data_IF_696273306390
#
_entry.id   IF_696273306390
#
_cell.length_a   1.000
_cell.length_b   1.000
_cell.length_c   1.000
_cell.angle_alpha   90.00
_cell.angle_beta   90.00
_cell.angle_gamma   90.00
#
_symmetry.space_group_name_H-M   'P 1'
#
loop_
_entity.id
_entity.type
_entity.pdbx_description
1 polymer ?
#
# COMPACT_ATOMS: atom_id res chain seq x y z
N UNK A 1 -23.28 -26.06 -39.48
CA UNK A 1 -22.59 -26.26 -37.99
C UNK A 1 -21.13 -25.22 -37.74
N UNK A 2 -21.43 -24.12 -37.08
CA UNK A 2 -19.84 -23.62 -36.39
C UNK A 2 -19.79 -24.43 -35.37
N UNK A 3 -18.51 -24.14 -35.29
CA UNK A 3 -17.56 -24.58 -34.38
C UNK A 3 -17.11 -23.37 -33.11
N UNK A 4 -17.14 -23.72 -32.21
CA UNK A 4 -16.95 -22.60 -31.40
C UNK A 4 -15.59 -23.24 -30.62
N UNK A 5 -14.28 -22.34 -30.79
CA UNK A 5 -13.34 -22.51 -31.07
C UNK A 5 -13.29 -21.82 -29.45
N UNK A 6 -12.83 -22.63 -28.05
CA UNK A 6 -12.56 -22.01 -26.67
C UNK A 6 -11.02 -21.72 -26.65
N UNK A 7 -10.74 -20.68 -26.36
CA UNK A 7 -9.64 -19.54 -26.31
C UNK A 7 -9.51 -20.02 -24.91
N UNK A 8 -8.71 -20.36 -23.89
CA UNK A 8 -8.10 -20.82 -22.83
C UNK A 8 -7.12 -19.49 -22.49
N UNK A 9 -7.23 -19.09 -21.74
CA UNK A 9 -6.86 -17.88 -21.64
C UNK A 9 -5.55 -18.02 -20.34
N UNK A 10 -4.53 -18.41 -20.84
CA UNK A 10 -2.99 -18.61 -20.19
C UNK A 10 -3.08 -17.16 -19.03
N UNK A 11 -3.15 -17.69 -17.56
CA UNK A 11 -3.63 -16.82 -16.50
C UNK A 11 -1.88 -16.52 -15.95
N UNK A 12 -1.64 -15.29 -16.51
CA UNK A 12 0.33 -15.23 -16.36
C UNK A 12 0.15 -14.19 -14.96
N UNK A 13 1.18 -14.43 -14.44
CA UNK A 13 0.81 -14.28 -13.36
C UNK A 13 1.18 -12.73 -13.08
N UNK A 14 0.21 -12.20 -12.19
CA UNK A 14 0.55 -10.33 -12.12
C UNK A 14 1.66 -10.21 -11.97
N UNK A 15 1.81 -9.10 -12.93
CA UNK A 15 3.59 -8.52 -12.54
C UNK A 15 4.13 -8.16 -11.01
N UNK A 16 3.24 -7.62 -10.38
CA UNK A 16 3.23 -7.21 -9.06
C UNK A 16 2.45 -8.23 -8.69
N UNK A 17 3.26 -9.06 -7.24
CA UNK A 17 2.48 -10.71 -6.80
C UNK A 17 2.32 -9.76 -5.76
N UNK A 18 1.04 -9.91 -4.95
CA UNK A 18 0.64 -10.22 -4.11
C UNK A 18 1.75 -10.34 -2.81
N UNK A 19 1.80 -10.25 -1.63
CA UNK A 19 2.56 -10.83 -0.53
C UNK A 19 2.21 -10.23 0.67
N UNK A 20 2.13 -11.06 1.72
CA UNK A 20 1.51 -11.18 2.98
C UNK A 20 2.94 -11.64 4.34
N UNK A 21 3.16 -10.75 5.33
CA UNK A 21 4.11 -10.82 6.32
C UNK A 21 3.38 -10.86 7.33
N UNK A 22 3.34 -11.64 8.54
CA UNK A 22 2.63 -12.11 9.48
C UNK A 22 4.16 -12.07 10.50
N UNK A 23 4.39 -11.08 11.80
CA UNK A 23 5.00 -11.22 12.65
C UNK A 23 4.57 -11.07 14.03
N UNK A 24 5.11 -12.38 14.91
CA UNK A 24 4.80 -11.98 16.47
C UNK A 24 5.32 -10.93 17.12
N UNK A 25 5.15 -10.55 17.68
CA UNK A 25 5.76 -9.79 18.91
C UNK A 25 5.43 -10.06 20.40
N UNK A 26 5.40 -11.17 21.08
CA UNK A 26 5.14 -11.54 22.31
C UNK A 26 3.54 -12.19 21.90
N UNK A 27 2.79 -11.90 22.49
CA UNK A 27 1.54 -11.84 22.03
C UNK A 27 0.67 -10.60 20.98
N UNK A 28 1.22 -9.80 20.81
CA UNK A 28 0.83 -8.80 19.67
C UNK A 28 1.49 -9.71 18.30
N UNK A 29 0.24 -9.53 17.20
CA UNK A 29 0.27 -9.92 15.99
C UNK A 29 0.26 -8.77 14.94
N UNK A 30 1.35 -8.77 14.09
CA UNK A 30 1.45 -7.35 12.91
C UNK A 30 1.42 -8.22 12.19
N UNK A 31 0.26 -7.69 10.94
CA UNK A 31 0.41 -8.65 9.43
C UNK A 31 0.12 -7.37 8.48
N UNK A 32 1.26 -7.64 7.44
CA UNK A 32 1.22 -6.82 6.26
C UNK A 32 1.17 -6.92 4.91
N UNK A 33 -0.16 -7.06 4.50
CA UNK A 33 -0.34 -7.54 3.27
C UNK A 33 -0.10 -6.56 1.81
N UNK A 34 0.84 -6.49 0.83
CA UNK A 34 1.02 -5.86 0.43
C UNK A 34 1.42 -6.28 -1.29
N UNK A 35 1.55 -5.37 -2.20
CA UNK A 35 2.05 -6.06 -3.65
C UNK A 35 3.23 -5.31 -4.17
N UNK A 36 4.35 -6.71 -4.39
CA UNK A 36 5.40 -6.19 -4.42
C UNK A 36 5.79 -5.05 -5.47
N UNK A 37 6.10 -4.33 -5.13
CA UNK A 37 6.15 -2.86 -6.43
C UNK A 37 7.87 -3.55 -7.65
N UNK A 38 7.54 -3.33 -8.77
CA UNK A 38 8.68 -3.81 -9.30
C UNK A 38 8.59 -2.16 -10.15
N UNK A 39 10.27 -1.75 -10.27
CA UNK A 39 10.28 -0.54 -11.27
C UNK A 39 9.92 -0.51 -12.86
N UNK A 40 10.06 -1.69 -13.44
CA UNK A 40 9.82 -1.85 -14.82
C UNK A 40 10.84 -0.62 -15.77
N UNK A 41 11.99 0.01 -15.33
CA UNK A 41 12.56 0.93 -15.74
C UNK A 41 11.87 2.43 -15.44
N UNK A 42 10.98 2.34 -15.15
CA UNK A 42 9.84 3.50 -14.79
C UNK A 42 11.08 4.34 -13.38
N UNK A 43 11.29 5.92 -13.95
CA UNK A 43 11.61 6.69 -12.68
C UNK A 43 10.86 6.59 -11.50
N UNK A 44 10.61 6.34 -10.25
CA UNK A 44 9.25 5.89 -9.24
C UNK A 44 9.63 7.38 -8.21
N UNK A 45 10.55 8.32 -7.70
CA UNK A 45 10.37 8.95 -6.86
C UNK A 45 11.59 10.51 -7.62
N UNK A 46 10.85 11.53 -7.75
CA UNK A 46 11.80 12.66 -8.45
C UNK A 46 11.03 14.12 -7.97
N UNK A 47 11.26 15.03 -8.55
CA UNK A 47 10.78 15.80 -8.62
C UNK A 47 10.16 16.45 -10.38
N UNK A 48 9.15 16.81 -10.20
CA UNK A 48 8.31 16.91 -11.90
C UNK A 48 7.09 15.93 -11.94
N UNK A 49 6.76 15.76 -13.20
CA UNK A 49 5.74 14.89 -13.79
C UNK A 49 6.21 13.91 -14.18
N UNK A 50 7.62 13.00 -14.81
CA UNK A 50 7.52 12.79 -15.17
C UNK A 50 8.25 10.81 -14.26
N UNK A 51 8.07 11.61 -13.18
CA UNK A 51 8.08 10.39 -11.83
C UNK A 51 6.66 9.71 -11.50
N UNK A 52 6.80 8.72 -10.91
CA UNK A 52 5.38 8.00 -10.84
C UNK A 52 4.79 8.79 -9.52
N UNK A 53 5.45 8.78 -8.90
CA UNK A 53 5.20 9.54 -7.34
C UNK A 53 6.64 10.84 -7.25
N UNK A 54 5.81 11.83 -8.01
CA UNK A 54 6.72 13.14 -7.26
C UNK A 54 7.00 13.17 -5.93
N UNK A 55 7.98 13.82 -5.62
CA UNK A 55 8.18 14.43 -4.05
C UNK A 55 7.18 15.44 -3.72
N UNK A 56 6.71 15.10 -2.35
CA UNK A 56 5.48 16.15 -1.97
C UNK A 56 4.12 15.60 -2.04
N UNK A 57 3.86 14.77 -3.06
CA UNK A 57 2.44 13.99 -3.00
C UNK A 57 2.13 12.46 -2.19
N UNK A 58 1.11 12.80 -2.06
CA UNK A 58 0.62 11.07 -1.55
C UNK A 58 0.42 10.08 -2.27
N UNK A 59 1.21 9.09 -2.06
CA UNK A 59 1.39 7.95 -2.19
C UNK A 59 0.65 6.46 -1.41
N UNK A 60 -0.42 6.11 -1.97
CA UNK A 60 -1.01 4.64 -1.28
C UNK A 60 -0.02 3.76 -1.83
N UNK A 61 0.80 3.95 -1.08
CA UNK A 61 2.00 3.01 -0.86
C UNK A 61 1.69 1.51 -1.27
N UNK A 62 2.39 0.93 -2.20
CA UNK A 62 2.50 -0.47 -3.18
C UNK A 62 2.28 -0.61 -4.77
N UNK A 63 1.84 -1.29 -4.74
CA UNK A 63 1.55 -1.92 -6.46
C UNK A 63 0.35 -1.99 -6.79
N UNK A 64 -0.41 -2.38 -7.95
CA UNK A 64 -1.84 -2.58 -7.89
C UNK A 64 -3.01 -2.22 -6.88
N UNK A 65 -2.77 -2.62 -5.55
CA UNK A 65 -3.39 -2.25 -4.23
C UNK A 65 -2.47 -1.64 -3.20
N UNK A 66 -2.95 -0.99 -2.40
CA UNK A 66 -2.62 -0.29 -1.03
C UNK A 66 -2.36 -1.39 -0.21
N UNK A 67 -0.76 -1.14 0.39
CA UNK A 67 -0.52 -1.83 1.56
C UNK A 67 -1.13 -1.47 2.95
N UNK A 68 -1.88 -2.89 3.40
CA UNK A 68 -2.24 -2.52 4.70
C UNK A 68 -1.66 -3.16 5.69
N UNK A 69 -1.20 -2.52 6.73
CA UNK A 69 -1.31 -3.06 7.86
C UNK A 69 -2.31 -3.70 9.26
N UNK A 70 -2.30 -4.63 9.85
CA UNK A 70 -3.34 -5.10 10.87
C UNK A 70 -2.48 -5.21 12.16
N UNK A 71 -2.60 -4.39 13.18
CA UNK A 71 -2.30 -4.43 14.15
C UNK A 71 -3.43 -5.49 15.30
N UNK A 72 -3.11 -6.68 15.99
CA UNK A 72 -4.09 -7.49 17.04
C UNK A 72 -3.97 -6.62 18.01
N UNK A 73 -2.99 -5.86 18.91
CA UNK A 73 -3.19 -4.93 20.08
C UNK A 73 -2.86 -3.32 19.85
N UNK A 74 -2.90 -3.06 20.55
CA UNK A 74 -2.30 -1.21 20.79
C UNK A 74 -0.81 -1.37 20.75
N UNK A 75 -0.31 -0.56 19.78
CA UNK A 75 0.97 -0.84 19.25
C UNK A 75 1.47 1.06 19.70
N UNK A 76 2.67 0.90 20.05
CA UNK A 76 3.63 1.98 19.09
C UNK A 76 4.34 2.46 18.26
N UNK A 77 4.11 3.29 17.21
CA UNK A 77 4.30 3.66 15.89
C UNK A 77 5.23 4.94 16.04
N UNK A 78 6.51 5.58 15.63
CA UNK A 78 6.63 6.97 15.19
C UNK A 78 6.43 7.63 16.75
N UNK A 79 6.50 7.01 17.98
CA UNK A 79 6.20 7.91 19.17
C UNK A 79 4.75 8.21 19.47
N UNK A 80 3.51 7.74 18.33
CA UNK A 80 1.94 7.55 18.74
C UNK A 80 1.79 5.73 18.65
N UNK A 81 1.03 6.13 19.70
CA UNK A 81 -0.28 5.24 20.34
C UNK A 81 -1.15 4.96 19.46
N UNK A 82 -0.96 3.57 18.67
CA UNK A 82 -1.98 3.16 17.55
C UNK A 82 -3.08 2.14 17.98
N UNK A 83 -3.94 2.21 18.11
CA UNK A 83 -4.92 1.33 18.54
C UNK A 83 -4.78 0.04 17.60
N UNK A 84 -5.56 -1.20 18.25
CA UNK A 84 -5.65 -2.86 17.13
C UNK A 84 -7.00 -2.51 15.98
N UNK A 85 -6.59 -2.63 14.83
CA UNK A 85 -7.08 -2.72 13.55
C UNK A 85 -6.19 -2.55 12.44
N UNK A 86 -7.35 -2.32 11.16
CA UNK A 86 -6.63 -2.33 9.87
C UNK A 86 -6.57 -1.22 9.57
N UNK A 87 -4.88 -0.29 8.69
CA UNK A 87 -4.82 0.60 8.55
C UNK A 87 -4.16 0.51 7.04
N UNK A 88 -4.55 1.67 5.88
CA UNK A 88 -4.08 1.91 4.59
C UNK A 88 -2.68 2.38 5.27
N UNK A 89 -1.59 1.83 4.20
CA UNK A 89 0.05 2.44 4.52
C UNK A 89 0.08 3.50 3.51
N UNK A 90 0.12 5.19 3.63
CA UNK A 90 0.03 6.10 3.11
C UNK A 90 1.09 6.49 2.96
N UNK A 91 2.16 7.51 1.85
CA UNK A 91 3.13 7.85 2.63
C UNK A 91 3.42 9.34 1.15
N UNK A 92 4.02 9.98 1.83
CA UNK A 92 4.91 11.30 1.25
C UNK A 92 6.20 11.16 1.08
N UNK A 93 6.63 11.20 -0.47
CA UNK A 93 7.64 10.92 -0.47
C UNK A 93 8.28 12.39 -0.42
N UNK A 94 9.87 12.78 0.28
CA UNK A 94 10.54 13.51 0.38
C UNK A 94 11.85 13.36 -0.27
N UNK A 95 12.14 14.38 -0.62
CA UNK A 95 13.88 14.27 -0.30
C UNK A 95 14.68 13.94 0.56
N UNK A 96 14.57 14.57 1.68
CA UNK A 96 15.17 13.95 2.55
C UNK A 96 14.74 13.68 3.64
N UNK A 97 12.96 13.35 3.64
CA UNK A 97 12.46 12.55 4.87
C UNK A 97 11.03 12.14 3.66
N UNK A 98 10.81 11.16 5.20
CA UNK A 98 9.53 10.21 3.86
C UNK A 98 8.32 10.83 5.14
N UNK A 99 6.80 11.27 4.95
CA UNK A 99 6.52 11.19 5.79
C UNK A 99 5.70 9.62 5.85
N UNK A 100 5.01 8.86 6.80
CA UNK A 100 4.65 7.87 6.96
C UNK A 100 3.01 7.98 7.29
N UNK A 101 1.90 7.65 6.97
CA UNK A 101 0.50 7.74 7.70
C UNK A 101 -0.10 6.22 7.64
N UNK A 102 -0.62 6.03 8.52
CA UNK A 102 -1.17 4.83 8.88
C UNK A 102 -3.06 5.47 9.09
N UNK A 103 -3.91 5.08 8.15
CA UNK A 103 -4.98 5.48 7.96
C UNK A 103 -5.88 4.41 8.10
N UNK A 104 -6.72 4.96 9.01
CA UNK A 104 -7.83 3.73 10.03
C UNK A 104 -9.48 3.62 8.31
N UNK A 105 -9.20 3.25 7.16
CA UNK A 105 -10.08 3.11 6.74
C UNK A 105 -9.28 2.21 5.28
N UNK A 106 -9.04 1.15 5.33
CA UNK A 106 -8.86 0.51 4.26
C UNK A 106 -9.18 0.17 3.29
N UNK A 107 -10.34 0.76 2.69
CA UNK A 107 -11.33 0.68 1.44
C UNK A 107 -10.92 2.23 0.21
N UNK A 108 -10.65 3.01 1.34
CA UNK A 108 -10.03 3.85 0.47
C UNK A 108 -9.49 3.81 -0.79
N UNK A 109 -8.26 2.76 -0.54
CA UNK A 109 -7.39 2.57 -1.60
C UNK A 109 -6.97 3.98 -2.65
N UNK A 110 -6.99 4.11 -3.74
CA UNK A 110 -6.64 4.81 -4.42
C UNK A 110 -7.14 6.61 -4.40
N UNK A 111 -8.44 6.88 -3.61
CA UNK A 111 -8.85 7.73 -3.76
C UNK A 111 -8.97 8.47 -2.47
N UNK A 112 -6.91 9.08 -2.82
CA UNK A 112 -6.31 10.19 -1.58
C UNK A 112 -7.24 11.54 -1.51
N UNK A 113 -7.62 11.75 -2.42
CA UNK A 113 -7.93 13.13 -2.88
C UNK A 113 -9.50 12.98 -1.56
N UNK A 114 -10.07 11.35 -1.12
CA UNK A 114 -11.14 11.50 -0.26
C UNK A 114 -10.93 11.11 1.09
N UNK A 115 -9.18 11.55 1.39
CA UNK A 115 -8.82 11.34 2.81
C UNK A 115 -9.07 12.13 4.05
N UNK A 116 -10.07 11.74 4.80
CA UNK A 116 -10.62 12.97 6.35
C UNK A 116 -9.85 12.87 7.45
N UNK A 117 -9.40 14.15 7.73
CA UNK A 117 -8.26 14.69 9.07
C UNK A 117 -8.27 13.37 9.96
N UNK A 118 -9.86 12.83 10.35
CA UNK A 118 -9.67 12.23 11.85
C UNK A 118 -9.63 10.97 11.43
N UNK A 119 -8.86 10.15 10.15
CA UNK A 119 -9.12 9.13 10.35
C UNK A 119 -7.44 8.68 10.22
N UNK A 120 -6.89 9.93 10.13
CA UNK A 120 -5.72 9.95 9.94
C UNK A 120 -4.64 9.61 11.37
N UNK A 121 -3.53 9.20 11.33
CA UNK A 121 -3.57 8.03 13.18
C UNK A 121 -1.94 8.54 13.37
#
# INVERSE_FOLDING_TARGET
MSTLATQAQVLAPRPSPASTLTQDLGLTEVKVEYFRPKMNGRKIFGDGSSFVVPFGELWRTGANGGTKITFSDTVKAGGTTVAPGQYLLITKPGKDQWEVILYADPTLGSNLSAMKPEKVV
#
